data_IF_309225034944
#
_entry.id   IF_309225034944
#
_cell.length_a   1.000
_cell.length_b   1.000
_cell.length_c   1.000
_cell.angle_alpha   90.00
_cell.angle_beta   90.00
_cell.angle_gamma   90.00
#
_symmetry.space_group_name_H-M   'P 1'
#
loop_
_entity.id
_entity.type
_entity.pdbx_description
1 polymer ?
#
# COMPACT_ATOMS: atom_id res chain seq x y z
N UNK A 1 4.90 -14.06 -6.08
CA UNK A 1 4.43 -15.12 -6.55
C UNK A 1 2.81 -15.12 -7.11
N UNK A 2 1.74 -14.87 -6.24
CA UNK A 2 0.67 -14.79 -6.97
C UNK A 2 0.36 -13.57 -8.05
N UNK A 3 0.78 -12.40 -7.86
CA UNK A 3 1.05 -11.43 -8.37
C UNK A 3 1.66 -11.85 -10.09
N UNK A 4 2.76 -12.38 -9.51
CA UNK A 4 4.14 -12.25 -10.62
C UNK A 4 2.98 -13.56 -11.94
N UNK A 5 1.93 -14.35 -11.64
CA UNK A 5 1.19 -15.31 -12.00
C UNK A 5 -0.25 -14.66 -12.67
N UNK A 6 -0.55 -13.19 -12.56
CA UNK A 6 -1.64 -12.56 -12.92
C UNK A 6 -1.09 -11.38 -13.79
N UNK A 7 -1.82 -11.34 -14.68
CA UNK A 7 -1.80 -10.34 -15.61
C UNK A 7 -2.56 -8.85 -14.74
N UNK A 8 -2.19 -7.76 -14.60
CA UNK A 8 -2.61 -6.92 -14.04
C UNK A 8 -3.54 -6.11 -14.12
N UNK A 9 -4.09 -6.37 -15.67
CA UNK A 9 -5.43 -6.20 -16.20
C UNK A 9 -6.60 -6.85 -16.11
N UNK A 10 -6.34 -8.38 -15.71
CA UNK A 10 -7.48 -9.15 -15.09
C UNK A 10 -7.16 -9.49 -13.84
N UNK A 11 -6.39 -9.41 -12.62
CA UNK A 11 -6.23 -9.04 -11.88
C UNK A 11 -4.99 -8.64 -10.77
N UNK A 12 -5.42 -6.93 -10.66
CA UNK A 12 -4.08 -6.27 -9.29
C UNK A 12 -4.47 -6.93 -7.97
N UNK A 13 -2.70 -6.86 -7.83
CA UNK A 13 -2.22 -7.44 -6.54
C UNK A 13 -2.06 -6.46 -5.85
N UNK A 14 -2.38 -5.28 -4.60
CA UNK A 14 -1.54 -4.89 -4.04
C UNK A 14 -1.22 -4.79 -2.60
N UNK A 15 -0.22 -5.02 -2.04
CA UNK A 15 -0.66 -4.93 -0.51
C UNK A 15 0.04 -3.77 0.12
N UNK A 16 -0.88 -2.82 1.24
CA UNK A 16 -0.30 -1.97 1.69
C UNK A 16 -0.74 -1.96 3.22
N UNK A 17 0.33 -1.16 3.78
CA UNK A 17 0.25 -0.69 5.56
C UNK A 17 -1.23 -0.15 5.33
N UNK A 18 -1.82 0.15 6.25
CA UNK A 18 -3.04 0.31 6.24
C UNK A 18 -2.87 1.95 7.48
N UNK A 19 -2.22 1.70 7.73
CA UNK A 19 -1.69 3.25 8.63
C UNK A 19 -2.02 2.23 10.28
N UNK A 20 -1.62 3.61 11.32
CA UNK A 20 -2.35 3.62 13.08
C UNK A 20 -3.00 3.43 13.27
N UNK A 21 -4.61 2.53 13.22
CA UNK A 21 -5.67 2.31 13.46
C UNK A 21 -6.18 1.93 14.63
N UNK A 22 -6.62 3.10 16.08
CA UNK A 22 -7.66 2.32 16.81
C UNK A 22 -8.64 1.67 17.04
N UNK A 23 -8.18 0.42 16.36
CA UNK A 23 -9.05 -0.85 16.36
C UNK A 23 -9.91 -1.58 17.77
N UNK A 24 -11.08 -2.21 17.70
CA UNK A 24 -11.41 -2.64 19.27
C UNK A 24 -10.05 -3.85 19.59
N UNK A 25 -9.27 -4.04 18.93
CA UNK A 25 -8.41 -4.87 19.55
C UNK A 25 -7.22 -4.23 19.66
N UNK A 26 -6.76 -2.80 19.29
CA UNK A 26 -6.12 -2.51 20.02
C UNK A 26 -6.53 -1.82 21.45
N UNK A 27 -7.54 -1.39 21.26
CA UNK A 27 -8.55 -0.74 22.83
C UNK A 27 -8.63 -1.63 23.57
N UNK A 28 -8.74 -2.65 23.08
CA UNK A 28 -8.90 -4.26 24.07
C UNK A 28 -7.12 -4.53 24.65
N UNK A 29 -6.53 -4.37 24.29
CA UNK A 29 -4.81 -3.38 24.94
C UNK A 29 -4.54 -2.68 25.65
N UNK A 30 -4.91 -2.07 26.16
CA UNK A 30 -5.19 -0.89 26.54
C UNK A 30 -5.00 0.62 26.21
N UNK A 31 -4.78 1.22 24.86
CA UNK A 31 -4.94 1.59 24.51
C UNK A 31 -5.98 2.95 24.15
N UNK A 32 -5.34 3.81 24.32
CA UNK A 32 -6.72 4.57 24.28
C UNK A 32 -6.73 6.12 23.10
N UNK A 33 -7.56 6.50 22.38
CA UNK A 33 -7.47 7.51 21.64
C UNK A 33 -6.28 8.91 21.96
N UNK A 34 -6.03 9.25 23.43
CA UNK A 34 -5.05 10.01 23.09
C UNK A 34 -3.11 9.66 23.39
N UNK A 35 -3.11 8.20 23.09
CA UNK A 35 -1.87 7.55 23.35
C UNK A 35 -1.17 7.88 22.14
N UNK A 36 -1.97 8.09 20.40
CA UNK A 36 -1.25 7.99 19.58
C UNK A 36 -1.90 8.82 18.48
N UNK A 37 -1.41 9.95 17.40
CA UNK A 37 -2.21 10.17 16.49
C UNK A 37 -2.49 9.06 15.68
N UNK A 38 -3.50 8.14 15.70
CA UNK A 38 -4.42 7.49 15.07
C UNK A 38 -4.72 7.76 13.54
N UNK A 39 -4.76 7.21 12.42
CA UNK A 39 -4.82 7.20 11.18
C UNK A 39 -6.32 7.33 11.10
N UNK A 40 -7.02 8.06 10.65
CA UNK A 40 -8.60 7.84 10.26
C UNK A 40 -9.21 7.07 9.54
N UNK A 41 -9.69 5.94 9.77
CA UNK A 41 -10.10 4.73 8.91
C UNK A 41 -10.65 5.09 7.51
N UNK A 42 -11.14 6.44 7.22
CA UNK A 42 -11.28 6.64 5.87
C UNK A 42 -10.04 7.18 4.76
N UNK A 43 -8.93 7.17 5.25
CA UNK A 43 -7.76 7.22 4.70
C UNK A 43 -7.15 5.62 4.04
N UNK A 44 -6.98 4.57 4.92
CA UNK A 44 -6.84 2.91 4.23
C UNK A 44 -8.33 2.90 3.38
N UNK A 45 -9.31 3.46 3.27
CA UNK A 45 -10.92 2.79 3.02
C UNK A 45 -10.20 3.55 1.91
N UNK A 46 -10.07 4.60 1.39
CA UNK A 46 -10.24 5.70 0.07
C UNK A 46 -8.95 5.15 -0.23
N UNK A 47 -8.29 5.13 -0.12
CA UNK A 47 -6.65 4.39 -0.29
C UNK A 47 -7.21 2.77 -1.05
N UNK A 48 -7.57 2.31 -0.76
CA UNK A 48 -7.90 0.91 -1.30
C UNK A 48 -8.81 1.07 -2.04
N UNK A 49 -10.27 1.62 -2.30
CA UNK A 49 -10.54 1.95 -3.64
C UNK A 49 -10.28 2.85 -4.76
N UNK A 50 -8.76 3.55 -4.32
CA UNK A 50 -7.94 3.84 -5.44
C UNK A 50 -6.86 2.68 -5.83
N UNK A 51 -6.46 1.91 -5.08
CA UNK A 51 -5.97 0.75 -5.37
C UNK A 51 -6.45 -0.07 -6.24
N UNK A 52 -7.63 -0.29 -5.81
CA UNK A 52 -8.72 -1.03 -7.07
C UNK A 52 -8.71 -0.54 -8.71
N UNK A 53 -8.52 0.63 -8.59
CA UNK A 53 -8.64 1.54 -9.83
C UNK A 53 -7.49 0.87 -11.19
N UNK A 54 -7.45 1.12 -12.05
CA UNK A 54 -6.35 1.05 -13.32
C UNK A 54 -5.49 1.88 -13.37
N UNK A 55 -5.48 3.60 -12.30
CA UNK A 55 -4.80 4.78 -11.98
C UNK A 55 -3.37 3.95 -10.91
N UNK A 56 -3.90 3.05 -10.12
CA UNK A 56 -2.83 2.31 -9.56
C UNK A 56 -2.27 0.88 -10.13
N UNK A 57 -2.47 0.81 -11.24
CA UNK A 57 -1.93 -0.62 -11.87
C UNK A 57 -0.64 -0.72 -11.84
N UNK A 58 0.16 0.61 -11.79
CA UNK A 58 1.36 0.16 -11.42
C UNK A 58 2.40 -0.65 -9.92
N UNK A 59 1.23 -0.53 -8.87
CA UNK A 59 1.55 -0.86 -8.14
C UNK A 59 1.80 -2.79 -7.23
N UNK A 60 0.85 -3.13 -9.21
CA UNK A 60 0.55 -4.28 -9.24
C UNK A 60 1.64 -5.64 -8.43
N UNK A 61 1.95 -6.06 -7.18
CA UNK A 61 2.34 -6.91 -6.48
C UNK A 61 3.44 -6.36 -5.41
N UNK A 62 3.34 -4.99 -5.45
CA UNK A 62 4.11 -3.84 -4.87
C UNK A 62 3.37 -3.68 -2.98
N UNK A 63 4.54 -3.45 -1.94
CA UNK A 63 3.65 -3.09 -0.66
C UNK A 63 3.74 -1.41 -0.32
N UNK A 64 3.05 -0.89 0.09
CA UNK A 64 3.29 0.53 0.15
C UNK A 64 2.25 0.78 1.47
N UNK A 65 2.11 2.31 1.42
CA UNK A 65 1.96 2.74 2.75
C UNK A 65 0.24 3.54 2.54
N UNK A 66 -0.72 3.28 3.10
CA UNK A 66 -1.74 4.15 2.66
C UNK A 66 -1.86 6.25 2.93
N UNK A 67 -0.65 6.31 3.64
CA UNK A 67 -0.56 7.62 4.02
C UNK A 67 0.27 8.23 3.27
N UNK A 68 1.05 7.59 2.23
CA UNK A 68 1.85 7.96 1.08
C UNK A 68 0.56 8.66 0.21
N UNK A 69 1.67 10.04 -0.48
CA UNK A 69 0.88 10.77 -1.87
C UNK A 69 0.74 10.09 -2.69
N UNK A 70 -0.47 10.11 -3.13
CA UNK A 70 -0.47 9.26 -4.45
C UNK A 70 -0.05 9.69 -5.77
N UNK A 71 -0.25 11.30 -5.62
CA UNK A 71 0.33 12.43 -7.12
C UNK A 71 2.08 11.69 -7.13
N UNK A 72 2.17 12.27 -5.84
CA UNK A 72 4.24 11.54 -5.91
C UNK A 72 4.35 10.16 -6.56
N UNK A 73 3.58 9.20 -5.92
CA UNK A 73 3.77 7.72 -6.38
C UNK A 73 3.31 7.65 -7.69
N UNK A 74 2.60 8.51 -8.16
CA UNK A 74 1.99 8.65 -9.82
C UNK A 74 3.01 9.73 -10.98
N UNK A 75 3.92 10.27 -10.08
CA UNK A 75 4.47 11.36 -10.97
C UNK A 75 6.30 11.72 -10.34
N UNK A 76 6.77 11.28 -9.26
CA UNK A 76 7.70 11.52 -8.87
C UNK A 76 8.72 10.68 -8.79
N UNK A 77 9.99 10.80 -8.27
CA UNK A 77 11.05 10.03 -8.23
C UNK A 77 10.74 8.92 -7.56
N UNK A 78 9.93 8.65 -6.79
CA UNK A 78 9.22 7.32 -6.64
C UNK A 78 8.65 6.40 -8.10
N UNK A 79 8.20 7.02 -8.39
CA UNK A 79 7.53 6.68 -9.97
C UNK A 79 8.66 5.93 -10.67
N UNK A 80 9.22 6.82 -11.02
CA UNK A 80 10.72 6.78 -11.73
C UNK A 80 11.78 5.24 -11.23
N UNK A 81 11.71 5.39 -10.02
CA UNK A 81 11.87 3.84 -9.49
C UNK A 81 11.15 2.55 -9.68
N UNK A 82 10.00 2.50 -9.46
CA UNK A 82 8.81 1.91 -10.08
C UNK A 82 9.08 1.33 -11.20
N UNK A 83 9.29 2.04 -12.09
CA UNK A 83 9.36 1.69 -13.78
C UNK A 83 11.07 1.07 -13.45
N UNK A 84 12.03 1.33 -13.27
CA UNK A 84 13.20 1.12 -13.80
C UNK A 84 13.57 -0.07 -12.48
N UNK A 85 13.41 -0.15 -11.35
CA UNK A 85 13.51 -1.75 -10.32
C UNK A 85 12.54 -2.59 -10.23
N UNK A 86 12.43 -3.30 -11.47
CA UNK A 86 10.71 -4.55 -10.80
C UNK A 86 11.21 -4.97 -9.51
N UNK A 87 12.06 -5.18 -8.60
CA UNK A 87 12.20 -5.56 -7.23
C UNK A 87 12.17 -4.51 -6.22
N UNK A 88 11.66 -3.62 -6.94
CA UNK A 88 11.40 -2.00 -5.60
C UNK A 88 10.33 -2.23 -5.22
N UNK A 89 10.08 -2.28 -3.90
CA UNK A 89 9.22 -2.35 -3.20
C UNK A 89 7.99 -3.54 -3.32
N UNK A 90 8.94 -5.00 -3.77
CA UNK A 90 8.07 -5.99 -3.73
C UNK A 90 8.69 -6.90 -2.70
N UNK A 91 7.55 -7.40 -1.92
CA UNK A 91 8.08 -8.50 -0.86
C UNK A 91 8.76 -9.61 -1.54
N UNK A 92 10.36 -9.76 -1.39
CA UNK A 92 10.76 -11.45 -1.66
C UNK A 92 12.34 -11.35 -0.71
N UNK A 93 13.21 -12.33 -1.16
CA UNK A 93 14.30 -12.22 -1.19
C UNK A 93 15.37 -12.01 -2.50
N UNK A 94 16.07 -11.01 -2.41
CA UNK A 94 17.00 -10.55 -3.77
C UNK A 94 18.59 -11.03 -3.41
N UNK A 95 18.85 -11.81 -4.60
CA UNK A 95 20.71 -11.45 -4.39
C UNK A 95 21.28 -13.18 -4.01
N UNK A 96 19.95 -14.24 -3.85
CA UNK A 96 20.90 -15.52 -3.87
C UNK A 96 21.15 -16.03 -5.22
#
# INVERSE_FOLDING_TARGET
>A
KLADEKDPSQTQITNFHPGALLTDQVREKGMAESISNWDDMSLPGSFAVWCASDEAAFLHGRFVWSAWDVEELKSGPIRDRLDKDRQFLRIGVHGL
#
